data_IF_175328198526
#
_entry.id   IF_175328198526
#
_cell.length_a   1.000
_cell.length_b   1.000
_cell.length_c   1.000
_cell.angle_alpha   90.00
_cell.angle_beta   90.00
_cell.angle_gamma   90.00
#
_symmetry.space_group_name_H-M   'P 1'
#
loop_
_entity.id
_entity.type
_entity.pdbx_description
1 polymer ?
#
# COMPACT_ATOMS: atom_id res chain seq x y z
N UNK A 1 19.58 -23.61 -5.36
CA UNK A 1 19.38 -23.73 -6.43
C UNK A 1 20.37 -23.20 -7.41
N UNK A 2 20.49 -21.76 -7.97
CA UNK A 2 20.58 -21.11 -8.31
C UNK A 2 22.17 -20.78 -8.37
N UNK A 3 22.90 -21.29 -6.97
CA UNK A 3 24.33 -20.85 -6.88
C UNK A 3 25.16 -22.12 -6.99
N UNK A 4 24.13 -23.51 -7.00
CA UNK A 4 24.86 -24.56 -7.38
C UNK A 4 24.84 -24.66 -8.68
N UNK A 5 24.17 -24.13 -9.50
CA UNK A 5 23.76 -24.45 -10.87
C UNK A 5 25.01 -23.49 -11.82
N UNK A 6 25.40 -21.96 -10.83
CA UNK A 6 26.36 -20.97 -11.23
C UNK A 6 27.58 -21.56 -10.87
N UNK A 7 27.90 -22.62 -10.07
CA UNK A 7 29.12 -23.13 -9.93
C UNK A 7 29.31 -24.32 -11.21
N UNK A 8 28.38 -25.62 -10.80
CA UNK A 8 28.72 -26.69 -12.08
C UNK A 8 28.21 -25.92 -13.58
N UNK A 9 27.95 -24.88 -13.73
CA UNK A 9 28.37 -24.14 -15.48
C UNK A 9 29.57 -23.40 -15.37
N UNK A 10 29.93 -23.07 -14.34
CA UNK A 10 31.44 -21.69 -13.91
C UNK A 10 32.31 -22.79 -14.19
N UNK A 11 32.66 -23.90 -13.49
CA UNK A 11 33.26 -25.20 -13.06
C UNK A 11 33.21 -26.20 -14.72
N UNK A 12 32.77 -25.89 -15.50
CA UNK A 12 32.46 -26.73 -17.13
C UNK A 12 33.41 -25.55 -17.79
N UNK A 13 33.01 -24.58 -17.51
CA UNK A 13 34.31 -23.75 -18.52
C UNK A 13 35.27 -23.52 -17.73
N UNK A 14 35.60 -23.44 -16.27
CA UNK A 14 37.16 -23.64 -15.70
C UNK A 14 38.32 -24.55 -16.25
N UNK A 15 37.92 -25.49 -17.16
CA UNK A 15 38.94 -27.11 -17.19
C UNK A 15 39.77 -26.48 -17.98
N UNK A 16 40.69 -26.73 -17.71
CA UNK A 16 42.02 -26.39 -17.85
C UNK A 16 42.78 -26.51 -19.62
N UNK A 17 43.42 -25.57 -20.52
CA UNK A 17 43.58 -25.24 -22.07
C UNK A 17 44.55 -26.98 -21.70
N UNK A 18 43.91 -27.90 -23.07
CA UNK A 18 44.70 -28.60 -23.17
C UNK A 18 45.61 -28.57 -24.27
N UNK A 19 46.98 -28.83 -24.70
CA UNK A 19 47.76 -28.44 -25.64
C UNK A 19 47.03 -28.96 -26.96
N UNK A 20 46.09 -29.50 -27.50
CA UNK A 20 45.19 -29.87 -28.37
C UNK A 20 44.35 -28.87 -28.99
N UNK A 21 43.91 -28.01 -28.24
CA UNK A 21 43.64 -27.35 -28.63
C UNK A 21 44.01 -25.57 -29.12
N UNK A 22 45.47 -25.88 -29.20
CA UNK A 22 45.89 -24.45 -29.87
C UNK A 22 46.23 -24.93 -31.01
N UNK A 23 45.79 -25.03 -32.40
CA UNK A 23 45.97 -24.98 -33.91
C UNK A 23 45.68 -23.52 -34.41
N UNK A 24 47.15 -23.24 -35.02
CA UNK A 24 46.65 -22.23 -35.47
C UNK A 24 48.32 -21.72 -36.21
N UNK A 25 48.36 -20.77 -37.22
CA UNK A 25 49.64 -20.50 -37.49
C UNK A 25 50.03 -18.74 -37.55
N UNK A 26 50.82 -17.92 -36.45
CA UNK A 26 51.15 -16.76 -36.62
C UNK A 26 49.85 -16.18 -35.52
N UNK A 27 50.12 -14.76 -35.42
CA UNK A 27 49.36 -13.74 -34.77
C UNK A 27 48.06 -13.94 -34.32
N UNK A 28 47.06 -14.67 -35.38
CA UNK A 28 45.82 -15.24 -34.47
C UNK A 28 45.86 -16.13 -33.58
N UNK A 29 46.83 -17.08 -33.32
CA UNK A 29 47.11 -18.03 -32.33
C UNK A 29 47.34 -17.44 -31.63
N UNK A 30 48.24 -16.26 -31.04
CA UNK A 30 48.40 -15.85 -29.63
C UNK A 30 47.15 -14.78 -29.47
N UNK A 31 46.54 -14.16 -29.99
CA UNK A 31 44.98 -13.78 -29.40
C UNK A 31 44.09 -15.02 -29.04
N UNK A 32 43.89 -16.34 -29.91
CA UNK A 32 43.24 -16.91 -29.55
C UNK A 32 43.54 -17.72 -27.67
N UNK A 33 45.15 -17.78 -27.79
CA UNK A 33 45.47 -17.92 -26.30
C UNK A 33 45.27 -17.26 -25.04
N UNK A 34 45.25 -15.85 -25.63
CA UNK A 34 44.69 -14.80 -24.75
C UNK A 34 43.75 -14.66 -24.33
N UNK A 35 42.70 -14.73 -25.30
CA UNK A 35 40.89 -14.75 -25.20
C UNK A 35 40.63 -15.97 -24.19
N UNK A 36 41.28 -17.04 -24.33
CA UNK A 36 41.27 -18.46 -23.41
C UNK A 36 41.64 -18.44 -22.11
N UNK A 37 42.59 -17.57 -21.79
CA UNK A 37 44.00 -17.49 -20.73
C UNK A 37 42.73 -16.58 -19.80
N UNK A 38 42.16 -15.40 -20.14
CA UNK A 38 40.94 -14.95 -20.26
C UNK A 38 39.76 -15.49 -19.33
N UNK A 39 39.45 -15.75 -20.56
CA UNK A 39 38.17 -16.96 -20.42
C UNK A 39 37.70 -17.45 -18.98
N UNK A 40 39.50 -18.38 -18.61
CA UNK A 40 39.45 -19.46 -18.04
C UNK A 40 39.69 -18.88 -16.70
N UNK A 41 40.56 -17.73 -16.33
CA UNK A 41 40.84 -16.88 -15.54
C UNK A 41 39.47 -16.27 -14.85
N UNK A 42 38.94 -15.85 -15.28
CA UNK A 42 37.31 -15.43 -15.11
C UNK A 42 36.48 -16.41 -14.67
N UNK A 43 36.41 -17.24 -15.55
CA UNK A 43 35.66 -18.64 -14.97
C UNK A 43 35.81 -19.14 -13.49
N UNK A 44 37.69 -19.36 -13.50
CA UNK A 44 38.23 -20.10 -12.49
C UNK A 44 37.65 -19.03 -11.19
N UNK A 45 37.48 -17.53 -11.24
CA UNK A 45 37.51 -16.83 -9.94
C UNK A 45 35.73 -16.80 -9.77
N UNK A 46 34.92 -16.61 -11.00
CA UNK A 46 33.75 -16.89 -11.34
C UNK A 46 32.94 -18.08 -10.28
N UNK A 47 33.83 -19.41 -10.39
CA UNK A 47 33.19 -20.39 -9.62
C UNK A 47 32.80 -20.30 -8.63
N UNK A 48 33.43 -19.16 -7.56
CA UNK A 48 33.61 -18.85 -6.41
C UNK A 48 33.06 -17.65 -5.91
N UNK A 49 33.36 -16.95 -6.82
CA UNK A 49 32.51 -14.97 -6.45
C UNK A 49 31.05 -15.50 -6.77
N UNK A 50 30.42 -16.24 -7.47
CA UNK A 50 29.41 -15.94 -7.66
C UNK A 50 28.48 -16.69 -7.02
N UNK A 51 28.74 -17.98 -6.45
CA UNK A 51 28.11 -18.33 -5.47
C UNK A 51 28.05 -17.50 -3.69
N UNK A 52 28.97 -17.42 -3.63
CA UNK A 52 29.22 -16.62 -2.60
C UNK A 52 28.44 -15.46 -2.05
N UNK A 53 28.33 -14.73 -3.59
CA UNK A 53 27.64 -13.28 -3.09
C UNK A 53 25.99 -13.75 -3.76
N UNK A 54 25.34 -15.14 -4.21
CA UNK A 54 24.17 -15.40 -4.18
C UNK A 54 24.13 -15.86 -2.63
N UNK A 55 24.72 -16.57 -1.96
CA UNK A 55 24.48 -16.77 -0.51
C UNK A 55 24.44 -15.77 0.78
N UNK A 56 25.37 -14.71 -0.26
CA UNK A 56 25.46 -13.79 1.18
C UNK A 56 24.04 -12.86 0.92
N UNK A 57 23.41 -12.82 -0.75
CA UNK A 57 22.18 -12.23 -0.95
C UNK A 57 20.74 -12.62 -0.21
N UNK A 58 20.99 -14.23 -0.63
CA UNK A 58 20.18 -14.95 -0.18
C UNK A 58 19.61 -14.64 1.64
N UNK A 59 21.38 -14.70 2.32
CA UNK A 59 21.30 -14.40 4.29
C UNK A 59 20.55 -13.29 4.30
N UNK A 60 21.17 -12.18 3.22
CA UNK A 60 20.40 -11.04 3.48
C UNK A 60 19.67 -10.51 3.43
N UNK A 61 18.59 -11.24 2.51
CA UNK A 61 17.21 -11.26 2.15
C UNK A 61 16.41 -12.08 3.35
N UNK A 62 16.88 -12.80 3.97
CA UNK A 62 15.97 -13.57 4.94
C UNK A 62 16.37 -13.36 6.42
N UNK A 63 17.62 -12.66 6.59
CA UNK A 63 17.59 -11.85 7.83
C UNK A 63 16.87 -10.45 7.76
N UNK A 64 16.52 -9.59 6.60
CA UNK A 64 15.65 -8.37 6.09
C UNK A 64 13.90 -8.91 6.63
N UNK A 65 13.97 -10.08 5.87
CA UNK A 65 12.30 -11.01 6.19
C UNK A 65 12.38 -11.04 7.96
N UNK A 66 13.27 -11.65 8.69
CA UNK A 66 13.07 -11.98 9.84
C UNK A 66 12.87 -10.66 10.82
N UNK A 67 13.69 -9.56 10.54
CA UNK A 67 13.58 -8.18 11.30
C UNK A 67 12.03 -7.50 11.16
N UNK A 68 11.64 -7.97 9.85
CA UNK A 68 10.11 -7.33 9.63
C UNK A 68 8.73 -7.91 10.10
N UNK A 69 9.02 -9.53 10.40
CA UNK A 69 8.60 -10.20 11.34
C UNK A 69 8.61 -10.18 12.47
N UNK A 70 9.56 -10.37 13.35
CA UNK A 70 9.74 -9.10 14.67
C UNK A 70 9.15 -7.84 14.98
N UNK A 71 9.40 -7.14 13.66
CA UNK A 71 8.36 -6.06 14.23
C UNK A 71 7.23 -5.82 14.44
N UNK A 72 6.30 -6.93 13.21
CA UNK A 72 5.00 -7.01 13.40
C UNK A 72 4.89 -7.56 14.41
N UNK A 73 5.59 -8.76 15.20
CA UNK A 73 5.41 -9.36 15.95
C UNK A 73 5.18 -8.93 17.50
N UNK A 74 6.17 -7.85 17.31
CA UNK A 74 6.23 -6.88 18.67
C UNK A 74 4.99 -6.03 18.52
N UNK A 75 4.56 -5.61 17.30
CA UNK A 75 3.22 -4.51 17.97
C UNK A 75 2.05 -5.33 18.00
N UNK A 76 1.58 -6.95 17.53
CA UNK A 76 0.65 -7.76 17.31
C UNK A 76 1.00 -7.87 19.16
N UNK A 77 1.87 -8.42 19.98
CA UNK A 77 1.94 -8.49 21.72
C UNK A 77 1.85 -7.14 22.03
N UNK A 78 1.55 -5.89 21.68
CA UNK A 78 1.92 -4.71 22.47
C UNK A 78 -0.01 -4.56 23.09
N UNK A 79 0.00 -4.13 23.85
CA UNK A 79 -1.08 -4.04 24.58
C UNK A 79 -2.20 -2.42 23.93
N UNK A 80 -1.28 -1.84 23.45
CA UNK A 80 -1.96 -0.25 23.05
C UNK A 80 -1.36 -0.22 21.72
N UNK A 81 -1.66 1.02 20.90
CA UNK A 81 -1.33 1.84 20.03
C UNK A 81 0.03 2.75 20.31
N UNK A 82 0.59 3.21 21.12
CA UNK A 82 1.58 3.69 21.68
C UNK A 82 3.21 3.02 21.51
N UNK A 83 3.13 2.19 21.24
CA UNK A 83 4.66 1.39 20.68
C UNK A 83 4.97 1.80 19.47
N UNK A 84 3.72 2.37 18.50
CA UNK A 84 4.24 3.14 16.84
C UNK A 84 4.84 4.52 17.46
N UNK A 85 4.54 5.31 18.40
CA UNK A 85 5.08 6.30 18.70
C UNK A 85 6.60 6.23 19.06
N UNK A 86 7.35 5.13 19.57
CA UNK A 86 8.55 4.80 19.83
C UNK A 86 9.38 3.99 19.11
N UNK A 87 8.69 3.81 17.68
CA UNK A 87 9.70 3.72 16.48
C UNK A 87 10.39 4.33 15.93
N UNK A 88 11.97 4.05 15.15
CA UNK A 88 12.23 5.16 14.34
C UNK A 88 10.90 5.06 12.94
N UNK A 89 11.51 6.00 11.89
CA UNK A 89 10.57 6.02 10.66
C UNK A 89 10.59 5.01 9.75
N UNK A 90 11.65 4.44 9.79
CA UNK A 90 12.33 3.34 9.06
C UNK A 90 11.43 2.32 9.48
N UNK A 91 11.76 1.74 10.90
CA UNK A 91 10.90 0.83 11.31
C UNK A 91 9.48 1.02 11.06
N UNK A 92 8.53 2.30 10.96
CA UNK A 92 7.74 2.47 10.93
C UNK A 92 7.20 2.38 9.28
N UNK A 93 7.97 2.70 8.36
CA UNK A 93 8.05 2.48 7.25
C UNK A 93 7.62 0.93 6.61
N UNK A 94 8.24 0.45 7.35
CA UNK A 94 8.91 -1.04 6.84
C UNK A 94 7.46 -2.07 7.59
N UNK A 95 7.24 -1.81 8.97
CA UNK A 95 6.05 -2.09 9.58
C UNK A 95 4.54 -1.66 8.69
N UNK A 96 4.44 -0.42 8.36
CA UNK A 96 3.20 -0.06 7.49
C UNK A 96 3.84 -1.66 6.04
N UNK A 97 4.82 -1.53 5.40
CA UNK A 97 4.82 -2.13 3.80
C UNK A 97 4.21 -3.71 4.46
N UNK A 98 4.64 -4.21 5.74
CA UNK A 98 4.42 -5.57 5.57
C UNK A 98 2.95 -5.69 6.58
N UNK A 99 2.40 -4.81 7.13
CA UNK A 99 1.01 -4.70 7.26
C UNK A 99 0.14 -5.38 6.24
N UNK A 100 0.71 -4.29 4.81
CA UNK A 100 -0.26 -4.84 3.28
C UNK A 100 0.11 -5.56 3.00
N UNK A 101 1.46 -6.34 3.01
CA UNK A 101 1.53 -7.53 2.55
C UNK A 101 0.88 -8.73 3.64
N UNK A 102 0.47 -8.77 5.02
CA UNK A 102 -0.71 -9.38 5.15
C UNK A 102 -1.35 -9.21 4.42
N UNK A 103 -2.02 -8.17 4.36
CA UNK A 103 -3.45 -8.39 3.68
C UNK A 103 -3.43 -8.79 1.95
N UNK A 104 -2.36 -9.31 1.68
CA UNK A 104 -2.44 -9.86 0.23
C UNK A 104 -1.53 -8.63 -0.74
N UNK A 105 -1.30 -7.50 -0.30
CA UNK A 105 -0.62 -6.90 -1.22
C UNK A 105 0.75 -7.01 -2.30
N UNK A 106 1.53 -6.68 -3.09
CA UNK A 106 3.08 -6.80 -3.41
C UNK A 106 3.30 -5.42 -3.34
N UNK A 107 4.08 -5.03 -2.36
CA UNK A 107 4.59 -3.88 -2.14
C UNK A 107 5.69 -3.94 -2.22
N UNK A 108 5.90 -2.47 -2.66
CA UNK A 108 7.46 -2.16 -3.34
C UNK A 108 8.14 -0.95 -2.61
N UNK A 109 9.07 -0.67 -1.52
CA UNK A 109 9.60 0.19 -1.16
C UNK A 109 10.33 1.09 -2.08
N UNK A 110 9.80 2.57 -2.12
CA UNK A 110 10.62 3.45 -3.12
C UNK A 110 11.87 3.77 -2.33
N UNK A 111 12.08 3.81 -1.13
CA UNK A 111 13.21 4.73 -0.16
C UNK A 111 13.56 5.70 -0.30
N UNK A 112 13.21 6.73 0.70
CA UNK A 112 13.59 7.63 1.48
C UNK A 112 13.58 8.91 0.42
N UNK A 113 12.96 10.05 0.04
CA UNK A 113 12.87 11.44 0.39
C UNK A 113 13.73 11.66 -1.22
N UNK A 114 13.09 11.01 -2.59
CA UNK A 114 13.85 11.58 -3.47
C UNK A 114 12.88 12.52 -4.61
N UNK A 115 12.75 13.34 -4.89
CA UNK A 115 11.63 14.07 -5.72
C UNK A 115 9.97 13.33 -6.20
N UNK A 116 9.48 12.56 -5.89
CA UNK A 116 8.90 11.37 -6.11
C UNK A 116 7.58 12.14 -5.42
N UNK A 117 6.90 12.66 -4.90
CA UNK A 117 6.15 13.44 -4.31
C UNK A 117 5.41 13.14 -2.73
N UNK A 118 6.41 12.34 -2.10
CA UNK A 118 6.50 12.09 -0.66
C UNK A 118 6.07 10.42 -0.86
N UNK A 119 5.33 10.02 -1.83
CA UNK A 119 5.28 8.60 -1.55
C UNK A 119 6.30 7.31 -1.53
N UNK A 120 6.26 6.49 -0.13
CA UNK A 120 7.11 5.69 0.54
C UNK A 120 6.61 4.32 0.25
N UNK A 121 5.84 4.06 -0.38
CA UNK A 121 5.53 2.56 -1.00
C UNK A 121 4.69 2.75 -2.11
N UNK A 122 4.67 1.48 -2.90
CA UNK A 122 3.89 1.25 -3.98
C UNK A 122 3.52 -0.10 -3.53
N UNK A 123 1.88 -0.13 -3.59
CA UNK A 123 0.88 -1.52 -3.58
C UNK A 123 0.53 -1.87 -4.70
N UNK A 124 0.60 -3.21 -4.90
CA UNK A 124 -0.16 -3.81 -5.76
C UNK A 124 -1.13 -4.62 -5.80
N UNK A 125 -2.54 -5.03 -6.48
CA UNK A 125 -3.25 -6.41 -6.08
C UNK A 125 -4.03 -6.31 -7.14
N UNK A 126 -3.48 -7.47 -7.96
CA UNK A 126 -4.13 -7.61 -9.55
C UNK A 126 -3.72 -6.64 -10.44
N UNK A 127 -4.39 -5.93 -10.66
CA UNK A 127 -3.89 -4.44 -12.13
C UNK A 127 -3.83 -3.64 -11.46
N UNK A 128 -4.55 -3.43 -9.97
CA UNK A 128 -4.40 -2.01 -9.47
C UNK A 128 -3.37 -1.66 -8.75
N UNK A 129 -2.79 -0.60 -8.73
CA UNK A 129 -1.70 0.40 -8.01
C UNK A 129 -2.53 1.73 -7.11
N UNK A 130 -1.51 1.37 -5.64
CA UNK A 130 -1.97 2.20 -5.04
C UNK A 130 -1.06 2.56 -4.67
N UNK A 131 -0.22 4.03 -3.70
CA UNK A 131 0.44 4.75 -2.95
C UNK A 131 0.23 5.33 -1.89
N UNK A 132 1.20 4.51 -1.28
CA UNK A 132 1.22 5.46 0.46
C UNK A 132 2.21 5.81 0.67
N UNK A 133 1.82 7.15 1.26
CA UNK A 133 2.59 8.04 2.17
C UNK A 133 2.56 7.72 3.73
N UNK A 134 3.47 7.72 4.16
CA UNK A 134 3.78 7.54 5.95
C UNK A 134 4.23 8.83 6.49
N UNK A 135 3.36 9.22 7.76
CA UNK A 135 3.93 10.24 8.46
C UNK A 135 3.77 10.04 9.81
N UNK A 136 4.91 9.80 10.75
CA UNK A 136 5.10 9.34 11.43
C UNK A 136 5.34 10.65 12.71
N UNK A 137 4.17 11.06 12.89
CA UNK A 137 4.00 12.34 14.04
C UNK A 137 3.76 12.18 15.82
N UNK A 138 4.64 11.88 16.64
CA UNK A 138 4.74 11.98 17.74
C UNK A 138 3.72 12.96 18.21
N UNK A 139 3.18 14.00 17.54
CA UNK A 139 2.69 15.04 18.71
C UNK A 139 1.63 15.46 17.92
N UNK A 140 1.63 15.73 16.08
CA UNK A 140 0.89 16.14 15.80
C UNK A 140 -0.26 15.47 14.48
N UNK A 141 -1.38 16.42 14.82
CA UNK A 141 -2.03 15.70 13.60
C UNK A 141 -1.90 15.91 12.27
N UNK A 142 -2.17 15.28 11.34
CA UNK A 142 -1.83 14.78 9.92
C UNK A 142 -2.82 15.86 9.03
N UNK A 143 -2.40 16.88 8.65
CA UNK A 143 -3.27 17.84 7.91
C UNK A 143 -3.55 17.41 6.25
N UNK A 144 -4.45 18.10 5.87
CA UNK A 144 -5.27 18.23 4.03
C UNK A 144 -4.25 18.41 3.60
N UNK A 145 -3.00 18.99 3.90
CA UNK A 145 -2.13 19.24 2.80
C UNK A 145 -1.33 17.91 2.08
N UNK A 146 -1.10 16.95 3.48
CA UNK A 146 -0.36 15.92 2.86
C UNK A 146 -1.40 14.83 2.06
N UNK A 147 -2.18 14.96 2.22
CA UNK A 147 -3.72 14.19 1.64
C UNK A 147 -4.21 14.49 0.28
N UNK A 148 -3.79 16.10 0.08
CA UNK A 148 -3.61 16.69 -1.24
C UNK A 148 -2.38 16.63 -2.09
N UNK A 149 -1.50 16.56 -1.46
CA UNK A 149 -0.21 15.97 -2.50
C UNK A 149 0.10 14.63 -2.50
N UNK A 150 -0.60 14.00 -2.15
CA UNK A 150 -0.89 12.19 -2.48
C UNK A 150 -1.95 12.27 -3.43
N UNK A 151 -3.15 12.92 -3.39
CA UNK A 151 -4.08 12.84 -4.34
C UNK A 151 -3.52 13.41 -5.47
N UNK A 152 -2.85 14.58 -5.96
CA UNK A 152 -1.85 14.92 -7.24
C UNK A 152 -1.15 13.78 -7.87
N UNK A 153 -0.44 13.28 -6.68
CA UNK A 153 0.65 12.40 -7.69
C UNK A 153 -0.06 11.22 -8.29
N UNK A 154 -1.16 10.66 -7.20
CA UNK A 154 -2.12 9.70 -7.48
C UNK A 154 -2.54 9.62 -9.45
N UNK A 155 -2.83 11.24 -9.47
CA UNK A 155 -3.79 11.59 -10.56
C UNK A 155 -2.23 12.30 -11.72
N UNK A 156 -1.15 12.47 -11.22
CA UNK A 156 -0.25 12.34 -12.21
C UNK A 156 0.49 11.03 -12.60
N UNK A 157 0.17 9.69 -11.45
CA UNK A 157 1.14 8.81 -11.98
C UNK A 157 -0.01 7.63 -12.39
N UNK A 158 -1.22 7.71 -12.49
CA UNK A 158 -2.27 6.67 -12.95
C UNK A 158 -2.60 5.95 -11.61
N UNK A 159 -2.49 6.27 -10.61
CA UNK A 159 -2.87 5.31 -8.75
C UNK A 159 -4.19 5.04 -8.93
N UNK A 160 -4.81 3.86 -9.00
CA UNK A 160 -6.11 3.66 -8.95
C UNK A 160 -6.93 4.21 -7.05
N UNK A 161 -5.89 3.96 -6.39
CA UNK A 161 -6.08 4.44 -4.88
C UNK A 161 -4.85 4.94 -3.82
N UNK A 162 -4.81 5.45 -2.78
CA UNK A 162 -3.77 5.76 -1.99
C UNK A 162 -4.13 5.45 -0.64
N UNK A 163 -3.58 5.72 0.25
CA UNK A 163 -3.18 5.56 1.94
C UNK A 163 -2.50 6.84 2.02
N UNK A 164 -2.94 7.49 3.22
CA UNK A 164 -1.92 8.81 4.22
C UNK A 164 -2.00 7.39 5.34
N UNK A 165 -0.80 7.00 5.95
CA UNK A 165 -0.89 6.26 7.22
C UNK A 165 0.08 7.05 7.53
N UNK A 166 -0.12 7.37 9.44
CA UNK A 166 -0.19 8.12 10.30
C UNK A 166 0.19 7.09 11.65
N UNK A 167 1.28 7.24 12.79
CA UNK A 167 0.97 6.69 14.14
C UNK A 167 0.65 7.60 14.71
N UNK A 168 0.07 9.21 14.67
CA UNK A 168 -0.86 10.21 15.19
C UNK A 168 -2.13 10.09 14.69
N UNK A 169 -2.69 11.11 14.21
CA UNK A 169 -4.36 10.88 14.20
C UNK A 169 -4.38 11.89 13.00
N UNK A 170 -5.75 12.32 12.18
CA UNK A 170 -5.71 13.22 10.97
C UNK A 170 -6.76 14.37 11.77
N UNK A 171 -6.60 15.61 11.08
CA UNK A 171 -7.46 16.61 11.18
C UNK A 171 -8.73 16.49 10.65
N UNK A 172 -9.79 16.88 11.24
CA UNK A 172 -10.96 17.28 10.31
C UNK A 172 -11.01 17.54 8.84
N UNK A 173 -10.27 18.68 8.45
CA UNK A 173 -10.31 18.65 7.52
C UNK A 173 -9.38 17.34 6.25
N UNK A 174 -8.85 16.79 6.91
CA UNK A 174 -7.90 16.09 6.20
C UNK A 174 -8.93 14.93 6.13
N UNK A 175 -9.76 14.11 6.51
CA UNK A 175 -10.41 13.50 6.92
C UNK A 175 -12.08 13.79 6.02
N UNK A 176 -12.47 15.21 5.60
CA UNK A 176 -13.47 15.57 4.64
C UNK A 176 -13.18 15.82 3.72
N UNK A 177 -11.27 16.32 3.64
CA UNK A 177 -11.24 15.91 1.73
C UNK A 177 -10.86 14.39 1.31
N UNK A 178 -10.70 13.20 2.38
CA UNK A 178 -10.81 12.13 1.77
C UNK A 178 -12.07 11.55 1.67
N UNK A 179 -13.04 12.25 2.14
CA UNK A 179 -14.51 11.73 1.65
C UNK A 179 -14.86 12.03 -0.03
N UNK A 180 -15.17 10.61 -0.30
CA UNK A 180 -15.49 10.52 -1.72
C UNK A 180 -14.18 10.57 -2.84
N UNK A 181 -13.17 10.58 -2.62
CA UNK A 181 -11.78 10.20 -3.34
C UNK A 181 -11.47 8.44 -2.55
N UNK A 182 -10.42 8.20 -3.66
CA UNK A 182 -10.24 6.90 -3.45
C UNK A 182 -8.86 7.06 -2.76
N UNK A 183 -9.01 7.62 -1.26
CA UNK A 183 -7.69 7.85 -0.33
C UNK A 183 -8.61 7.65 0.86
N UNK A 184 -7.82 6.23 1.77
CA UNK A 184 -8.45 5.61 2.45
C UNK A 184 -6.80 6.78 3.80
N UNK A 185 -7.22 7.00 4.78
CA UNK A 185 -6.84 7.45 6.05
C UNK A 185 -6.59 5.97 7.08
N UNK A 186 -5.26 5.98 7.58
CA UNK A 186 -5.19 4.96 8.07
C UNK A 186 -4.24 5.38 9.32
N UNK A 187 -4.75 5.81 10.84
CA UNK A 187 -4.25 6.39 12.24
C UNK A 187 -4.11 5.49 12.85
N UNK A 188 -2.79 5.63 13.48
CA UNK A 188 -2.27 4.75 14.39
C UNK A 188 -3.11 3.95 15.51
N UNK A 189 -4.46 3.84 15.94
CA UNK A 189 -5.30 3.23 16.47
C UNK A 189 -5.98 1.79 14.94
N UNK A 190 -6.21 2.39 14.09
CA UNK A 190 -6.13 1.74 13.37
C UNK A 190 -5.10 1.02 12.53
N UNK A 191 -4.12 1.40 12.12
CA UNK A 191 -2.73 0.61 11.77
C UNK A 191 -2.41 -0.76 12.90
N UNK A 192 -3.30 0.12 13.88
CA UNK A 192 -2.46 -1.24 15.22
C UNK A 192 -3.61 -2.60 15.34
N UNK A 193 -4.76 -2.14 14.89
CA UNK A 193 -5.88 -2.73 14.90
C UNK A 193 -5.82 -3.86 13.75
N UNK A 194 -5.25 -3.21 12.37
CA UNK A 194 -5.32 -4.40 11.07
C UNK A 194 -4.24 -5.28 11.49
N UNK A 195 -2.91 -4.63 11.94
CA UNK A 195 -2.19 -5.80 12.24
C UNK A 195 -2.38 -7.05 13.31
N UNK A 196 -3.14 -6.92 14.34
CA UNK A 196 -3.34 -7.70 15.15
C UNK A 196 -4.35 -8.87 14.16
N UNK A 197 -5.24 -7.59 13.67
CA UNK A 197 -6.42 -9.28 12.86
C UNK A 197 -5.55 -9.68 11.78
N UNK A 198 -5.03 -9.04 10.91
CA UNK A 198 -3.88 -10.14 10.45
C UNK A 198 -3.31 -11.09 10.93
N UNK A 199 -2.48 -10.37 11.99
CA UNK A 199 -1.65 -11.67 13.06
C UNK A 199 -2.87 -13.26 13.39
N UNK A 200 -4.54 -12.69 13.84
CA UNK A 200 -5.11 -13.35 14.37
C UNK A 200 -5.51 -14.12 13.32
N UNK A 201 -5.48 -13.97 12.05
CA UNK A 201 -6.24 -14.85 11.12
C UNK A 201 -5.21 -15.98 10.49
N UNK A 202 -3.71 -15.11 10.31
CA UNK A 202 -2.73 -16.28 10.33
C UNK A 202 -2.65 -17.61 11.22
N UNK A 203 -2.95 -17.36 12.38
CA UNK A 203 -2.89 -18.32 13.20
C UNK A 203 -3.68 -19.11 13.29
N UNK A 204 -5.12 -19.03 12.80
CA UNK A 204 -5.94 -20.43 12.16
C UNK A 204 -5.80 -20.84 11.33
N UNK A 205 -5.68 -22.11 11.39
CA UNK A 205 -4.96 -23.19 9.97
C UNK A 205 -6.16 -22.82 9.04
N UNK A 206 -5.83 -23.08 8.33
CA UNK A 206 -6.74 -22.84 6.63
C UNK A 206 -7.87 -24.43 6.99
N UNK A 207 -8.53 -24.33 7.55
CA UNK A 207 -9.82 -25.55 8.18
C UNK A 207 -9.96 -25.79 6.49
N UNK A 208 -9.90 -26.74 5.93
CA UNK A 208 -9.74 -27.13 4.51
C UNK A 208 -11.28 -27.39 4.27
N UNK A 209 -11.74 -26.48 3.10
CA UNK A 209 -12.84 -26.75 2.60
C UNK A 209 -13.04 -27.97 2.05
N UNK A 210 -13.46 -29.04 2.64
CA UNK A 210 -13.27 -30.41 2.01
C UNK A 210 -14.78 -30.01 1.22
N UNK A 211 -14.38 -29.79 0.16
CA UNK A 211 -16.07 -29.79 -1.07
C UNK A 211 -16.38 -31.20 -0.84
N UNK A 212 -17.05 -31.83 -0.53
CA UNK A 212 -17.91 -33.02 -0.77
C UNK A 212 -18.83 -32.83 -2.08
N UNK A 213 -18.69 -33.72 -3.18
CA UNK A 213 -19.32 -33.21 -4.22
C UNK A 213 -20.89 -34.15 -3.96
N UNK A 214 -21.98 -33.68 -4.26
CA UNK A 214 -23.02 -34.25 -5.05
C UNK A 214 -24.27 -34.41 -4.13
N UNK A 215 -25.01 -33.49 -4.36
CA UNK A 215 -26.25 -34.60 -4.94
C UNK A 215 -27.44 -33.59 -5.98
N UNK A 216 -27.47 -34.34 -6.94
CA UNK A 216 -28.91 -33.64 -7.63
C UNK A 216 -30.31 -33.35 -6.93
N UNK A 217 -31.09 -32.09 -7.10
CA UNK A 217 -31.69 -32.13 -6.86
C UNK A 217 -32.80 -31.02 -7.68
N UNK A 218 -33.58 -31.67 -8.45
CA UNK A 218 -34.64 -30.48 -9.55
C UNK A 218 -35.78 -28.85 -8.17
N UNK A 219 -35.96 -28.25 -9.34
CA UNK A 219 -36.42 -26.96 -8.70
C UNK A 219 -37.69 -26.71 -8.44
N UNK A 220 -38.05 -25.90 -7.25
CA UNK A 220 -39.36 -25.84 -6.99
C UNK A 220 -39.10 -24.54 -6.26
N UNK A 221 -40.38 -23.79 -5.96
CA UNK A 221 -40.29 -22.31 -6.26
C UNK A 221 -40.08 -21.62 -5.39
N UNK A 222 -40.05 -20.09 -5.81
CA UNK A 222 -39.49 -19.04 -5.17
C UNK A 222 -41.03 -18.45 -4.62
N UNK A 223 -40.73 -17.83 -3.45
CA UNK A 223 -41.74 -16.61 -2.61
C UNK A 223 -40.65 -15.73 -2.76
N UNK A 224 -41.06 -15.16 -3.44
CA UNK A 224 -41.16 -13.34 -4.07
C UNK A 224 -41.30 -12.79 -2.48
N UNK A 225 -40.67 -12.62 -1.59
CA UNK A 225 -40.71 -11.54 -0.29
C UNK A 225 -40.77 -10.53 -0.70
N UNK A 226 -41.20 -9.17 -0.81
CA UNK A 226 -41.28 -7.99 -1.27
C UNK A 226 -40.32 -6.93 -0.89
N UNK A 227 -39.39 -6.82 -0.17
CA UNK A 227 -38.83 -6.05 0.69
C UNK A 227 -39.17 -4.91 0.67
N UNK A 228 -40.49 -4.35 1.37
CA UNK A 228 -41.15 -2.76 1.65
C UNK A 228 -40.04 -2.22 2.36
N UNK A 229 -39.87 -1.17 2.05
CA UNK A 229 -38.70 0.22 2.85
C UNK A 229 -39.89 0.48 3.65
N UNK A 230 -39.08 0.48 4.94
CA UNK A 230 -39.78 1.21 6.20
C UNK A 230 -40.05 3.10 5.44
N UNK A 231 -40.95 3.65 5.27
CA UNK A 231 -41.49 4.92 4.61
C UNK A 231 -41.13 5.42 6.24
N UNK A 232 -40.28 5.81 6.85
CA UNK A 232 -40.24 7.09 7.60
C UNK A 232 -41.40 8.18 7.09
N UNK A 233 -42.38 8.28 7.27
CA UNK A 233 -43.07 9.39 7.10
C UNK A 233 -42.36 10.75 8.08
N UNK A 234 -41.48 11.05 7.88
CA UNK A 234 -41.12 12.96 8.65
C UNK A 234 -42.01 13.59 7.21
N UNK A 235 -42.89 14.46 8.01
CA UNK A 235 -43.71 15.42 7.32
C UNK A 235 -42.51 16.68 6.64
N UNK A 236 -43.12 16.72 5.43
CA UNK A 236 -42.39 17.46 4.67
C UNK A 236 -42.95 19.13 4.86
N UNK A 237 -41.67 19.81 6.26
CA UNK A 237 -41.76 21.11 6.10
C UNK A 237 -41.20 21.44 4.85
N UNK A 238 -41.88 22.76 3.76
CA UNK A 238 -42.22 23.18 3.03
C UNK A 238 -40.35 24.07 2.38
N UNK A 239 -39.70 23.12 2.44
CA UNK A 239 -38.39 23.45 1.86
C UNK A 239 -38.33 25.12 1.45
N UNK A 240 -38.08 26.19 1.35
CA UNK A 240 -38.43 27.27 1.28
C UNK A 240 -37.03 27.64 -0.11
N UNK A 241 -37.58 28.16 -1.43
CA UNK A 241 -36.94 28.12 -2.47
C UNK A 241 -35.66 29.21 -2.15
N UNK A 242 -34.65 29.43 -2.84
CA UNK A 242 -33.76 31.30 -2.85
C UNK A 242 -34.51 31.78 -3.58
N UNK A 243 -34.16 33.34 -2.85
CA UNK A 243 -34.88 34.27 -3.47
C UNK A 243 -33.57 34.74 -4.62
N UNK A 244 -32.85 34.71 -5.07
CA UNK A 244 -31.66 34.80 -5.35
C UNK A 244 -31.68 34.03 -7.10
N UNK A 245 -32.01 33.22 -7.03
CA UNK A 245 -32.09 32.14 -8.18
C UNK A 245 -32.79 31.02 -8.39
N UNK A 246 -33.87 31.07 -7.26
CA UNK A 246 -35.42 30.14 -7.54
C UNK A 246 -35.12 28.60 -7.17
N UNK A 247 -33.15 28.02 -6.55
CA UNK A 247 -33.05 27.02 -6.39
C UNK A 247 -33.65 26.53 -5.18
N UNK A 248 -33.74 25.29 -5.06
CA UNK A 248 -34.12 24.69 -3.77
C UNK A 248 -33.13 25.21 -2.70
N UNK A 249 -33.53 24.94 -1.01
CA UNK A 249 -32.14 25.48 -0.06
C UNK A 249 -32.07 24.29 1.11
N UNK A 250 -31.30 24.42 1.59
CA UNK A 250 -30.73 23.50 2.30
C UNK A 250 -30.05 24.17 3.81
N UNK A 251 -30.98 23.41 4.96
CA UNK A 251 -30.85 23.96 6.28
C UNK A 251 -29.02 23.94 6.84
N UNK A 252 -28.53 25.13 7.31
CA UNK A 252 -27.23 25.03 7.21
C UNK A 252 -26.92 25.41 8.61
N UNK A 253 -25.51 25.45 9.39
CA UNK A 253 -25.42 25.99 11.01
C UNK A 253 -24.26 26.91 10.69
N UNK A 254 -24.38 28.04 10.79
CA UNK A 254 -23.03 29.02 11.02
C UNK A 254 -22.07 28.43 11.58
N UNK A 255 -20.82 28.27 11.41
CA UNK A 255 -19.63 27.71 12.24
C UNK A 255 -18.87 28.63 12.31
N UNK A 256 -18.81 30.19 12.55
CA UNK A 256 -17.72 31.19 12.41
C UNK A 256 -18.76 32.20 12.46
N UNK A 257 -17.72 33.39 13.09
CA UNK A 257 -18.85 34.92 12.55
C UNK A 257 -19.96 35.24 14.45
N UNK A 258 -20.37 36.66 14.08
CA UNK A 258 -21.03 36.90 15.01
C UNK A 258 -22.26 35.91 15.01
N UNK A 259 -22.41 34.68 14.06
CA UNK A 259 -24.03 34.28 13.95
C UNK A 259 -23.52 32.66 14.08
N UNK A 260 -22.14 32.39 14.62
CA UNK A 260 -21.97 30.88 15.14
C UNK A 260 -22.60 30.27 15.98
N UNK A 261 -23.56 29.06 15.58
CA UNK A 261 -24.11 28.35 16.46
C UNK A 261 -25.47 28.41 15.72
N UNK A 262 -26.09 29.51 14.68
CA UNK A 262 -27.55 29.63 14.20
C UNK A 262 -28.05 29.03 12.97
N UNK A 263 -28.89 27.88 12.81
CA UNK A 263 -29.04 27.34 11.34
C UNK A 263 -30.08 29.19 10.87
N UNK A 264 -29.61 28.52 9.52
CA UNK A 264 -30.08 29.28 8.43
C UNK A 264 -30.30 28.39 6.71
N UNK A 265 -31.13 28.66 6.31
CA UNK A 265 -30.98 28.03 4.52
C UNK A 265 -30.07 28.54 3.61
N UNK A 266 -29.42 27.93 2.93
CA UNK A 266 -28.35 28.30 2.10
C UNK A 266 -28.52 27.55 0.80
N UNK A 267 -28.20 28.13 0.12
CA UNK A 267 -28.92 27.65 -1.44
C UNK A 267 -28.12 26.58 -1.92
N UNK A 268 -28.55 25.67 -2.44
CA UNK A 268 -27.62 24.31 -2.87
C UNK A 268 -27.07 24.61 -3.89
N UNK A 269 -26.84 25.61 -4.76
CA UNK A 269 -26.22 25.66 -6.20
C UNK A 269 -25.16 26.57 -5.84
N UNK A 270 -24.34 27.08 -4.25
CA UNK A 270 -23.25 27.37 -3.97
C UNK A 270 -22.23 26.91 -4.68
N UNK A 271 -20.98 27.13 -4.68
CA UNK A 271 -21.22 28.89 -4.51
C UNK A 271 -21.50 29.78 -6.05
N UNK A 272 -21.74 29.16 -6.75
CA UNK A 272 -22.50 30.08 -7.76
C UNK A 272 -23.21 30.90 -7.63
N UNK A 273 -24.38 30.84 -6.65
CA UNK A 273 -25.24 31.32 -5.96
C UNK A 273 -25.47 31.59 -4.22
N UNK A 274 -25.13 32.78 -3.85
CA UNK A 274 -25.02 32.72 -2.22
C UNK A 274 -25.91 33.38 -1.45
N UNK A 275 -27.55 32.90 -2.38
CA UNK A 275 -28.67 32.85 -1.42
C UNK A 275 -28.84 32.28 -0.07
N UNK A 276 -29.17 33.61 0.89
CA UNK A 276 -29.09 32.50 2.36
C UNK A 276 -30.77 33.31 3.19
N UNK A 277 -31.14 32.40 3.80
CA UNK A 277 -32.66 33.10 4.42
C UNK A 277 -32.52 32.51 5.86
N UNK A 278 -32.88 33.38 7.09
CA UNK A 278 -33.22 32.86 8.10
C UNK A 278 -34.10 31.99 8.63
N UNK A 279 -33.45 30.68 9.06
CA UNK A 279 -34.39 29.25 9.81
C UNK A 279 -35.02 30.42 11.07
N UNK A 280 -36.47 30.53 10.69
CA UNK A 280 -37.11 30.76 11.84
C UNK A 280 -37.41 29.74 12.56
#
# INVERSE_FOLDING_TARGET
MLAAASYVLLHRLAVPIQASDIQGQGGAMVGAMIQKALIHGLANAGQYIVPLLCIAAAALSAWRRKQRQALVSDVAQARNADVLDGMSWREFELLVGEAYRLQGYRVTEIGGGGPDGGVDLVLAKGSEKFFVQCKQWKAYKVGVTTVRELYGVMAAKGATGGFVVTSGRFTTDAKDFAQGRNIELVDGPRLFAMIQQARSTQGKPAAAHRETPNSMGSPAPQPQLAIQAPQATAKAAAQPECPRCGASMALRTARQGANAGNTFWGCTTYPKCRGTVAAS
#
